data_IF_570103056865
#
_entry.id   IF_570103056865
#
_cell.length_a   1.000
_cell.length_b   1.000
_cell.length_c   1.000
_cell.angle_alpha   90.00
_cell.angle_beta   90.00
_cell.angle_gamma   90.00
#
_symmetry.space_group_name_H-M   'P 1'
#
loop_
_entity.id
_entity.type
_entity.pdbx_description
1 polymer ?
#
# COMPACT_ATOMS: atom_id res chain seq x y z
N UNK A 1 -12.73 12.03 -6.68
CA UNK A 1 -11.72 12.99 -7.81
C UNK A 1 -10.43 13.11 -6.46
N UNK A 2 -10.74 14.16 -5.63
CA UNK A 2 -9.83 14.48 -4.54
C UNK A 2 -9.22 13.67 -3.99
N UNK A 3 -9.53 12.36 -3.51
CA UNK A 3 -9.32 11.46 -2.57
C UNK A 3 -8.57 10.79 -3.58
N UNK A 4 -8.61 9.97 -4.37
CA UNK A 4 -8.09 9.14 -5.52
C UNK A 4 -6.55 9.62 -6.05
N UNK A 5 -6.76 11.12 -6.04
CA UNK A 5 -5.55 12.29 -6.43
C UNK A 5 -4.67 11.97 -5.69
N UNK A 6 -5.12 12.50 -3.64
CA UNK A 6 -4.00 12.00 -2.59
C UNK A 6 -3.58 11.29 -2.10
N UNK A 7 -4.24 10.02 -2.82
CA UNK A 7 -3.79 8.38 -2.35
C UNK A 7 -2.23 8.12 -3.91
N UNK A 8 -2.89 8.70 -5.19
CA UNK A 8 -1.61 9.08 -6.21
C UNK A 8 -0.62 9.72 -5.63
N UNK A 9 -0.58 10.78 -4.62
CA UNK A 9 -0.05 11.60 -4.48
C UNK A 9 1.29 11.29 -3.45
N UNK A 10 0.08 10.58 -2.59
CA UNK A 10 1.07 9.85 -1.29
C UNK A 10 2.18 8.64 -1.98
N UNK A 11 1.77 7.65 -2.84
CA UNK A 11 2.01 6.98 -3.39
C UNK A 11 3.15 7.11 -4.21
N UNK A 12 2.98 8.68 -5.46
CA UNK A 12 4.70 8.93 -5.66
C UNK A 12 5.38 9.33 -4.77
N UNK A 13 5.14 10.14 -3.77
CA UNK A 13 5.90 10.17 -2.71
C UNK A 13 6.39 9.00 -2.48
N UNK A 14 5.85 8.26 -1.28
CA UNK A 14 6.79 7.11 -1.20
C UNK A 14 7.63 6.18 -1.91
N UNK A 15 6.84 5.85 -3.18
CA UNK A 15 8.10 5.43 -4.43
C UNK A 15 9.33 6.23 -5.13
N UNK A 16 9.03 7.73 -4.76
CA UNK A 16 10.01 8.25 -5.05
C UNK A 16 11.39 8.40 -4.56
N UNK A 17 10.57 7.97 -2.74
CA UNK A 17 11.57 8.13 -1.75
C UNK A 17 12.46 6.40 -1.43
N UNK A 18 11.95 5.98 -2.55
CA UNK A 18 12.72 4.17 -2.05
C UNK A 18 11.81 3.72 -1.37
N UNK A 19 10.25 3.81 -0.99
CA UNK A 19 9.35 2.64 0.04
C UNK A 19 8.32 2.39 -0.79
N UNK A 20 7.88 1.24 -0.75
CA UNK A 20 6.27 0.64 -1.35
C UNK A 20 5.79 0.80 0.02
N UNK A 21 4.32 0.21 -0.49
CA UNK A 21 2.86 0.79 0.71
C UNK A 21 2.39 -0.79 0.64
N UNK A 22 2.57 -1.76 0.89
CA UNK A 22 2.56 -3.24 0.62
C UNK A 22 1.01 -3.24 0.30
N UNK A 23 0.03 -2.67 1.46
CA UNK A 23 -1.00 -2.98 1.67
C UNK A 23 -2.48 -2.13 1.39
N UNK A 24 -2.32 -1.39 0.26
CA UNK A 24 -2.56 -0.57 -0.43
C UNK A 24 -4.34 -0.98 -0.50
N UNK A 25 -5.02 -0.96 0.26
CA UNK A 25 -6.87 -0.90 -0.11
C UNK A 25 -7.49 0.25 0.78
N UNK A 26 -8.76 -0.20 0.36
CA UNK A 26 -9.86 0.69 0.65
C UNK A 26 -9.80 1.15 2.50
N UNK A 27 -9.61 -0.28 3.22
CA UNK A 27 -9.53 0.12 5.33
C UNK A 27 -8.37 0.73 5.24
N UNK A 28 -7.30 0.66 4.36
CA UNK A 28 -5.96 1.18 5.00
C UNK A 28 -6.17 2.77 4.81
N UNK A 29 -6.97 3.35 3.84
CA UNK A 29 -7.08 4.91 3.38
C UNK A 29 -8.26 5.77 4.53
N UNK A 30 -8.08 6.03 5.23
CA UNK A 30 -8.42 7.18 5.69
C UNK A 30 -9.15 8.59 5.38
N UNK A 31 -10.11 8.59 5.44
CA UNK A 31 -10.83 10.01 5.09
C UNK A 31 -10.60 11.34 5.83
N UNK A 32 -10.35 12.01 5.19
CA UNK A 32 -9.95 13.29 5.94
C UNK A 32 -10.86 14.60 5.47
N UNK A 33 -10.63 15.35 6.29
CA UNK A 33 -10.94 16.69 5.77
C UNK A 33 -10.03 17.44 4.37
N UNK A 34 -10.51 17.89 3.54
CA UNK A 34 -9.18 18.00 2.05
C UNK A 34 -8.87 16.92 1.76
N UNK A 35 -9.03 15.85 2.03
CA UNK A 35 -8.87 14.76 1.23
C UNK A 35 -8.39 13.25 1.83
N UNK A 36 -7.59 12.07 1.81
CA UNK A 36 -7.46 11.07 1.77
C UNK A 36 -5.73 10.99 2.88
N UNK A 37 -5.56 9.99 3.66
CA UNK A 37 -4.36 9.99 4.33
C UNK A 37 -4.04 8.30 3.88
N UNK A 38 -3.30 7.74 4.08
CA UNK A 38 -2.80 6.49 4.22
C UNK A 38 -2.53 5.97 6.06
N UNK A 39 -3.22 4.82 6.26
CA UNK A 39 -2.72 4.55 7.40
C UNK A 39 -2.38 3.00 7.63
N UNK A 40 -1.78 2.28 8.65
CA UNK A 40 -1.75 1.22 8.70
C UNK A 40 -0.05 0.55 7.89
N UNK A 41 1.13 1.02 8.29
CA UNK A 41 1.66 1.04 7.78
C UNK A 41 2.76 -0.28 8.04
N UNK A 42 2.06 -1.31 8.79
CA UNK A 42 3.19 -2.57 8.97
C UNK A 42 3.62 -3.39 7.85
N UNK A 43 3.39 -2.90 6.81
CA UNK A 43 3.37 -3.78 5.50
C UNK A 43 4.27 -2.56 4.28
N UNK A 44 5.01 -1.57 4.99
CA UNK A 44 5.62 -0.45 4.27
C UNK A 44 6.90 -0.88 4.24
N UNK A 45 7.81 -0.42 3.45
CA UNK A 45 9.38 -0.91 3.39
C UNK A 45 9.98 -0.27 2.23
N UNK A 46 11.63 -0.39 2.24
CA UNK A 46 12.11 0.09 1.48
C UNK A 46 11.81 -1.41 0.28
N UNK A 47 12.06 -0.56 -1.05
CA UNK A 47 11.77 -1.43 -2.16
C UNK A 47 12.76 -2.23 -2.00
N UNK A 48 12.37 -3.60 -2.56
CA UNK A 48 13.16 -5.22 -2.75
C UNK A 48 13.99 -5.19 -1.32
N UNK A 49 13.53 -4.53 -0.08
CA UNK A 49 14.17 -4.98 0.97
C UNK A 49 12.71 -5.58 1.29
N UNK A 50 11.51 -4.61 1.46
CA UNK A 50 10.14 -5.25 1.77
C UNK A 50 9.86 -6.58 1.44
N UNK A 51 9.13 -7.60 2.41
CA UNK A 51 8.10 -8.98 1.88
C UNK A 51 7.31 -9.29 2.61
N UNK A 52 6.16 -9.63 2.30
CA UNK A 52 5.05 -10.46 2.45
C UNK A 52 5.59 -11.73 2.93
N UNK A 53 4.73 -11.87 4.47
CA UNK A 53 5.19 -13.07 5.20
C UNK A 53 4.09 -14.47 4.22
N UNK A 54 4.39 -15.81 4.15
CA UNK A 54 5.11 -16.68 3.27
C UNK A 54 3.30 -17.39 3.68
N UNK A 55 2.80 -17.30 4.53
CA UNK A 55 1.30 -17.32 4.95
C UNK A 55 0.78 -16.19 5.06
N UNK A 56 0.64 -14.90 3.94
CA UNK A 56 -0.68 -14.44 3.96
C UNK A 56 -1.60 -15.03 3.45
N UNK A 57 -2.59 -13.76 3.22
CA UNK A 57 -4.48 -14.30 3.08
C UNK A 57 -4.38 -14.21 1.57
N UNK A 58 -4.04 -15.71 1.07
CA UNK A 58 -4.30 -16.06 -0.74
C UNK A 58 -5.06 -15.95 -1.62
N UNK A 59 -6.64 -15.54 -0.20
CA UNK A 59 -7.94 -15.20 -0.61
C UNK A 59 -8.53 -14.12 -0.90
N UNK A 60 -7.38 -13.12 -0.95
CA UNK A 60 -7.59 -11.46 -1.22
C UNK A 60 -6.89 -11.55 -2.70
N UNK A 61 -7.41 -10.65 -3.54
CA UNK A 61 -6.84 -10.16 -4.41
C UNK A 61 -5.79 -8.92 -4.53
N UNK A 62 -4.33 -9.58 -3.84
CA UNK A 62 -3.21 -8.93 -3.84
C UNK A 62 -2.82 -8.03 -4.85
N UNK A 63 -1.62 -6.86 -4.80
CA UNK A 63 -0.92 -6.48 -5.54
C UNK A 63 -0.25 -7.54 -6.51
N UNK A 64 -0.12 -7.19 -8.08
CA UNK A 64 0.51 -7.25 -8.69
C UNK A 64 2.26 -7.81 -8.10
N UNK A 65 2.88 -9.11 -8.46
CA UNK A 65 4.24 -9.19 -7.82
C UNK A 65 4.11 -9.81 -5.76
N UNK A 66 2.97 -9.82 -6.19
CA UNK A 66 2.72 -10.30 -4.40
C UNK A 66 3.04 -12.31 -5.09
N UNK A 67 3.88 -12.79 -3.87
CA UNK A 67 3.89 -14.37 -4.54
C UNK A 67 2.73 -15.17 -4.58
N UNK A 68 2.79 -16.26 -5.79
CA UNK A 68 1.24 -16.94 -5.59
C UNK A 68 1.62 -17.71 -4.47
N UNK A 69 0.28 -18.52 -4.38
CA UNK A 69 0.63 -19.42 -3.22
C UNK A 69 1.45 -20.62 -3.38
N UNK A 70 2.09 -20.92 -2.03
CA UNK A 70 2.98 -21.99 -2.47
C UNK A 70 2.72 -23.45 -2.58
#
# INVERSE_FOLDING_TARGET
EQIIERVEEAMKLLHGNGFVFGDLRAPNILRVDGGAMLIDFDWAGKVGEAKYPLDINFEVNWAEGTPDRP
#
